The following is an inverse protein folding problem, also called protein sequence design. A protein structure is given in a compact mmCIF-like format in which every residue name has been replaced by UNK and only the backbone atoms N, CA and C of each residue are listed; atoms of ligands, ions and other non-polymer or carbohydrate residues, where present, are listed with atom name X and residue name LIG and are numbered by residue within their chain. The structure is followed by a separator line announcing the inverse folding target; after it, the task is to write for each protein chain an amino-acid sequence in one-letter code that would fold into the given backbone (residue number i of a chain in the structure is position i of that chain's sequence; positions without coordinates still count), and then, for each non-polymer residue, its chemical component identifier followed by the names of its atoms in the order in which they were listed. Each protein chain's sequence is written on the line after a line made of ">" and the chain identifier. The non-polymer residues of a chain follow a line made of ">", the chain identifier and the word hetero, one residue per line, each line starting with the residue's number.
data_IF_643936764280
#
_entry.id   IF_643936764280
#
_cell.length_a   1.000
_cell.length_b   1.000
_cell.length_c   1.000
_cell.angle_alpha   90.00
_cell.angle_beta   90.00
_cell.angle_gamma   90.00
#
_symmetry.space_group_name_H-M   'P 1'
#
loop_
_entity.id
_entity.type
_entity.pdbx_description
1 polymer ?
#
# COMPACT_ATOMS: atom_id res chain seq x y z
N UNK A 1 -3.11 -18.13 13.96
CA UNK A 1 -5.08 -18.05 13.12
C UNK A 1 -5.14 -17.10 12.63
N UNK A 2 -4.79 -16.20 11.76
CA UNK A 2 -5.06 -14.70 11.55
C UNK A 2 -6.35 -14.36 11.75
N UNK A 3 -7.82 -14.84 11.54
CA UNK A 3 -8.67 -14.25 12.47
C UNK A 3 -9.84 -15.62 12.72
N UNK A 4 -10.54 -15.80 13.28
CA UNK A 4 -12.06 -16.48 13.39
C UNK A 4 -13.38 -16.00 13.28
N UNK A 5 -14.03 -16.20 12.44
CA UNK A 5 -15.25 -15.78 12.86
C UNK A 5 -15.89 -15.59 13.98
N UNK A 6 -16.28 -14.22 14.29
CA UNK A 6 -17.23 -14.10 15.75
C UNK A 6 -18.76 -15.42 15.70
N UNK A 7 -18.73 -16.22 16.50
CA UNK A 7 -20.27 -16.27 16.71
C UNK A 7 -21.53 -15.14 16.14
N UNK A 8 -22.77 -15.94 15.54
CA UNK A 8 -23.76 -14.91 15.97
C UNK A 8 -24.08 -14.45 17.55
N UNK A 9 -23.87 -13.19 17.64
CA UNK A 9 -24.20 -12.39 18.92
C UNK A 9 -23.20 -11.49 19.63
N UNK A 10 -21.25 -12.81 19.22
CA UNK A 10 -20.67 -12.06 19.62
C UNK A 10 -20.03 -10.22 19.65
N UNK A 11 -19.75 -10.19 21.24
CA UNK A 11 -19.15 -8.70 20.86
C UNK A 11 -17.89 -8.83 20.60
N UNK A 12 -17.36 -8.13 19.61
CA UNK A 12 -15.97 -8.17 19.05
C UNK A 12 -15.03 -7.02 20.16
N UNK A 13 -13.89 -7.94 21.02
CA UNK A 13 -13.41 -7.62 21.92
C UNK A 13 -12.32 -6.59 21.23
N UNK A 14 -12.66 -5.28 21.80
CA UNK A 14 -11.55 -4.07 20.84
C UNK A 14 -12.43 -2.42 20.94
N UNK A 15 -11.45 -2.00 20.58
CA UNK A 15 -11.63 -0.50 20.39
C UNK A 15 -12.76 -0.19 19.55
N UNK A 16 -13.46 -0.84 19.18
CA UNK A 16 -14.31 -0.52 17.93
C UNK A 16 -16.07 -1.15 18.43
N UNK A 17 -16.81 -0.44 18.97
CA UNK A 17 -17.88 -1.12 19.04
C UNK A 17 -18.81 -1.67 18.05
N UNK A 18 -18.96 -2.91 17.82
CA UNK A 18 -20.38 -3.47 17.44
C UNK A 18 -21.49 -3.46 18.21
N UNK A 19 -22.50 -3.54 17.49
CA UNK A 19 -22.61 -3.48 16.18
C UNK A 19 -23.88 -2.00 16.26
N UNK A 20 -23.68 -1.53 15.29
CA UNK A 20 -24.63 0.14 15.02
C UNK A 20 -23.78 1.46 15.45
N UNK A 21 -23.11 2.01 14.86
CA UNK A 21 -22.27 3.41 14.53
C UNK A 21 -21.92 3.44 13.13
N UNK A 22 -21.90 4.37 12.18
CA UNK A 22 -22.44 5.42 12.19
C UNK A 22 -23.25 5.59 10.57
N UNK A 23 -24.66 5.74 10.21
CA UNK A 23 -25.31 5.63 9.40
C UNK A 23 -25.68 4.57 8.37
N UNK A 24 -25.49 2.78 8.51
CA UNK A 24 -25.58 2.11 8.02
C UNK A 24 -25.77 0.66 9.18
N UNK A 25 -26.31 -0.86 8.10
CA UNK A 25 -26.96 -1.50 8.89
C UNK A 25 -25.67 -2.48 9.26
N UNK A 26 -24.24 -2.39 8.93
CA UNK A 26 -22.99 -3.30 9.11
C UNK A 26 -21.80 -2.10 9.86
N UNK A 27 -20.74 -3.08 10.32
CA UNK A 27 -19.23 -2.54 10.68
C UNK A 27 -18.69 -2.57 9.32
N UNK A 28 -18.02 -1.69 8.56
CA UNK A 28 -17.33 -1.63 7.56
C UNK A 28 -15.67 -1.12 7.27
N UNK A 29 -15.30 -1.98 6.46
CA UNK A 29 -13.43 -1.99 7.21
C UNK A 29 -13.68 -1.72 4.97
N UNK A 30 -12.41 -0.68 4.66
CA UNK A 30 -12.13 -0.81 3.86
C UNK A 30 -10.84 -0.82 3.57
N UNK A 31 -10.10 -1.98 2.57
CA UNK A 31 -8.56 -2.27 3.02
C UNK A 31 -8.03 -2.20 2.08
N UNK A 32 -8.35 -1.53 0.53
CA UNK A 32 -7.37 -1.05 -0.63
C UNK A 32 -8.11 0.58 -0.70
N UNK A 33 -7.46 1.22 0.10
CA UNK A 33 -7.35 2.75 -0.38
C UNK A 33 -5.67 3.16 -0.21
N UNK A 34 -5.51 4.47 -0.94
CA UNK A 34 -3.99 4.72 -1.04
C UNK A 34 -3.95 6.19 -0.80
N UNK A 35 -2.45 6.27 0.44
CA UNK A 35 -2.27 7.65 0.73
C UNK A 35 -0.91 8.09 0.15
N UNK A 36 -0.63 9.08 -0.33
CA UNK A 36 0.40 9.86 -1.24
C UNK A 36 1.46 10.45 -0.39
N UNK A 37 2.64 10.33 -0.31
CA UNK A 37 3.19 11.26 0.40
C UNK A 37 4.41 12.31 -0.51
N UNK A 38 4.07 13.43 -0.35
CA UNK A 38 4.92 14.63 -1.37
C UNK A 38 5.76 14.67 -0.98
N UNK A 39 6.75 14.26 0.68
CA UNK A 39 8.20 14.58 1.00
C UNK A 39 8.40 13.31 -0.02
N UNK A 40 8.45 11.82 0.00
CA UNK A 40 8.73 10.68 -0.80
C UNK A 40 8.86 11.38 -1.89
N UNK A 41 7.36 11.55 -2.88
CA UNK A 41 8.05 12.04 -4.12
C UNK A 41 8.81 13.12 -4.57
N UNK A 42 8.92 14.31 -3.67
CA UNK A 42 10.43 14.82 -4.10
C UNK A 42 11.63 14.47 -3.56
N UNK A 43 11.91 13.15 -2.89
CA UNK A 43 13.32 12.61 -2.34
C UNK A 43 13.55 11.67 -3.97
N UNK A 44 12.99 11.39 -4.78
CA UNK A 44 13.08 10.77 -5.85
C UNK A 44 12.94 11.73 -7.55
N UNK A 45 12.74 12.84 -7.10
CA UNK A 45 12.40 13.63 -8.35
C UNK A 45 13.84 13.51 -9.26
N UNK A 46 13.58 13.62 -10.72
CA UNK A 46 14.24 12.95 -11.48
C UNK A 46 14.99 12.03 -11.64
N UNK A 47 14.79 10.84 -10.92
CA UNK A 47 15.14 9.50 -10.76
C UNK A 47 15.09 8.54 -11.99
N UNK A 48 15.63 8.52 -12.98
CA UNK A 48 15.55 7.84 -14.28
C UNK A 48 14.78 6.29 -13.76
N UNK A 49 15.68 6.28 -12.66
CA UNK A 49 15.35 4.70 -11.96
C UNK A 49 14.16 4.29 -11.63
N UNK A 50 13.82 5.22 -11.36
CA UNK A 50 12.70 4.91 -10.04
C UNK A 50 11.16 4.54 -11.41
N UNK A 51 10.34 3.57 -10.55
CA UNK A 51 9.05 2.90 -11.25
C UNK A 51 8.88 3.14 -12.33
N UNK A 52 9.03 3.21 -13.98
CA UNK A 52 8.27 3.52 -15.30
C UNK A 52 7.15 2.48 -15.18
N UNK A 53 6.23 3.29 -13.84
CA UNK A 53 4.21 2.60 -14.14
C UNK A 53 3.91 1.69 -15.64
N UNK A 54 3.32 0.48 -14.98
CA UNK A 54 3.20 0.03 -16.27
C UNK A 54 2.15 0.75 -17.52
N UNK A 55 0.90 1.09 -16.61
CA UNK A 55 0.25 2.42 -17.03
C UNK A 55 0.17 3.00 -17.56
N UNK A 56 1.60 3.54 -17.47
CA UNK A 56 2.17 4.92 -18.14
C UNK A 56 3.03 4.51 -19.33
N UNK A 57 3.72 3.46 -19.18
CA UNK A 57 4.71 3.29 -20.17
C UNK A 57 3.87 2.40 -21.51
N UNK A 58 3.10 1.26 -21.20
CA UNK A 58 2.70 0.28 -22.23
C UNK A 58 0.82 0.31 -22.24
N UNK A 59 0.47 1.29 -21.48
CA UNK A 59 -1.32 1.44 -21.70
C UNK A 59 -1.44 2.22 -23.11
N UNK A 60 -2.54 2.08 -23.60
CA UNK A 60 -3.27 2.67 -24.69
C UNK A 60 -3.09 4.81 -24.35
N UNK A 61 -3.32 5.26 -25.09
CA UNK A 61 -3.13 6.68 -24.94
C UNK A 61 -5.18 7.11 -24.06
N UNK A 62 -6.07 6.88 -24.65
CA UNK A 62 -7.51 6.72 -24.14
C UNK A 62 -6.81 6.32 -22.43
N UNK A 63 -6.47 4.89 -22.17
CA UNK A 63 -6.26 4.42 -20.97
C UNK A 63 -4.71 5.30 -19.75
N UNK A 64 -4.32 6.13 -20.61
CA UNK A 64 -2.81 6.76 -19.90
C UNK A 64 -3.82 7.96 -19.49
N UNK A 65 -4.83 8.91 -20.69
CA UNK A 65 -6.09 10.30 -19.84
C UNK A 65 -6.30 9.82 -18.74
N UNK A 66 -7.59 8.43 -19.17
CA UNK A 66 -8.41 8.27 -17.76
C UNK A 66 -7.80 8.30 -16.86
N UNK A 67 -6.29 7.49 -16.62
CA UNK A 67 -5.40 7.63 -15.43
C UNK A 67 -5.12 8.59 -14.96
N UNK A 68 -4.48 9.54 -15.85
CA UNK A 68 -4.19 10.82 -15.08
C UNK A 68 -5.48 11.53 -14.58
N UNK A 69 -6.71 11.92 -15.59
CA UNK A 69 -8.00 12.33 -14.84
C UNK A 69 -8.52 11.91 -13.63
N UNK A 70 -8.48 10.40 -13.32
CA UNK A 70 -8.43 9.86 -12.09
C UNK A 70 -7.53 9.99 -11.14
N UNK A 71 -6.36 10.22 -11.00
CA UNK A 71 -5.24 10.77 -10.56
C UNK A 71 -5.68 12.15 -10.06
N UNK A 72 -5.64 12.98 -10.94
CA UNK A 72 -6.11 14.61 -10.39
C UNK A 72 -7.70 14.45 -9.86
N UNK A 73 -8.48 13.93 -9.93
CA UNK A 73 -9.69 13.50 -9.55
C UNK A 73 -9.53 12.78 -7.84
N UNK A 74 -8.62 12.13 -7.74
CA UNK A 74 -8.47 11.94 -6.38
C UNK A 74 -7.09 12.48 -5.22
N UNK A 75 -6.57 12.88 -6.04
CA UNK A 75 -5.18 13.68 -5.18
C UNK A 75 -5.52 14.28 -4.03
N UNK A 76 -7.04 14.84 -3.65
CA UNK A 76 -7.31 15.58 -2.20
C UNK A 76 -7.63 14.45 -1.79
N UNK A 77 -8.00 13.59 -1.87
CA UNK A 77 -8.33 12.16 -1.06
C UNK A 77 -6.84 11.44 -0.35
N UNK A 78 -6.16 11.47 -1.60
CA UNK A 78 -4.82 11.03 -0.71
C UNK A 78 -3.88 11.76 -0.08
N UNK A 79 -3.88 13.05 -0.46
CA UNK A 79 -3.32 14.26 0.71
C UNK A 79 -3.74 14.84 1.72
N UNK A 80 -5.13 14.64 2.04
CA UNK A 80 -5.90 15.30 3.39
C UNK A 80 -6.56 14.30 3.67
N UNK A 81 -6.27 13.65 5.15
CA UNK A 81 -7.25 12.78 5.81
C UNK A 81 -8.52 13.62 6.78
N UNK A 82 -8.61 15.02 6.25
CA UNK A 82 -9.92 15.10 6.67
C UNK A 82 -10.58 15.26 5.77
N UNK A 83 -10.19 15.27 4.23
CA UNK A 83 -11.04 14.88 3.50
C UNK A 83 -11.78 13.57 3.66
N UNK A 84 -10.28 12.92 3.35
CA UNK A 84 -10.84 11.36 3.47
C UNK A 84 -12.02 10.76 4.53
N UNK A 85 -11.85 11.08 5.65
CA UNK A 85 -12.71 11.00 6.79
C UNK A 85 -14.18 11.80 6.54
N UNK A 86 -14.58 12.55 6.05
CA UNK A 86 -15.35 13.02 5.71
C UNK A 86 -16.19 12.18 4.44
N UNK A 87 -15.13 12.05 3.23
CA UNK A 87 -15.92 10.85 2.15
C UNK A 87 -16.11 9.63 2.85
N UNK A 88 -15.01 9.03 3.94
CA UNK A 88 -15.53 8.11 5.07
C UNK A 88 -17.13 8.03 5.65
N UNK A 89 -17.63 9.09 6.41
CA UNK A 89 -18.43 9.06 6.96
C UNK A 89 -19.94 9.13 5.88
N UNK A 90 -19.60 9.79 4.84
CA UNK A 90 -20.75 10.10 3.84
C UNK A 90 -20.99 9.14 2.74
N UNK A 91 -19.81 7.60 3.07
CA UNK A 91 -19.95 6.22 3.01
C UNK A 91 -20.01 4.99 3.56
N UNK A 92 -20.39 5.08 4.91
CA UNK A 92 -21.02 4.58 6.01
C UNK A 92 -19.25 3.62 6.08
N UNK A 93 -18.49 4.15 6.53
CA UNK A 93 -16.87 3.25 6.25
C UNK A 93 -16.10 3.61 7.72
N UNK A 94 -16.16 2.63 8.49
CA UNK A 94 -15.51 2.90 9.93
C UNK A 94 -14.03 3.23 10.35
N UNK A 95 -13.69 2.05 9.34
CA UNK A 95 -12.31 2.01 9.15
C UNK A 95 -11.79 1.48 8.16
N UNK A 96 -10.71 2.72 7.77
CA UNK A 96 -9.42 2.32 6.56
C UNK A 96 -7.92 2.02 6.89
N UNK A 97 -7.63 0.57 6.19
CA UNK A 97 -6.43 0.49 5.89
C UNK A 97 -5.72 1.11 4.64
N UNK A 98 -4.92 2.06 5.50
CA UNK A 98 -4.33 3.14 4.30
C UNK A 98 -3.01 2.44 3.68
N UNK A 99 -2.62 2.32 2.76
CA UNK A 99 -1.37 2.12 1.89
C UNK A 99 -0.61 2.95 1.14
N UNK A 100 0.31 2.70 1.12
CA UNK A 100 1.08 3.93 -0.11
C UNK A 100 0.71 3.79 -1.59
N UNK A 101 0.36 5.05 -2.17
CA UNK A 101 0.02 5.05 -3.84
C UNK A 101 1.42 4.10 -4.12
N UNK A 102 0.56 3.33 -4.78
CA UNK A 102 1.72 1.98 -5.93
C UNK A 102 2.55 2.38 -6.37
N UNK A 103 2.22 3.83 -6.57
CA UNK A 103 3.47 4.47 -7.71
C UNK A 103 4.88 5.00 -6.98
N UNK A 104 4.73 4.78 -5.63
CA UNK A 104 5.73 5.39 -4.35
C UNK A 104 6.66 4.04 -4.23
N UNK A 105 6.15 3.11 -4.54
CA UNK A 105 7.21 1.68 -3.94
C UNK A 105 8.66 2.14 -4.48
N UNK A 106 8.82 2.33 -5.20
CA UNK A 106 10.26 3.48 -5.55
C UNK A 106 10.89 2.06 -5.60
N UNK A 107 10.70 1.01 -6.24
CA UNK A 107 11.97 -0.19 -6.11
C UNK A 107 12.49 0.00 -6.85
N UNK A 108 13.08 0.33 -8.35
CA UNK A 108 13.82 0.80 -8.91
C UNK A 108 14.84 2.29 -8.55
N UNK A 109 14.74 2.50 -7.50
CA UNK A 109 15.88 3.41 -6.71
C UNK A 109 16.88 2.58 -6.06
N UNK A 110 18.16 3.03 -5.60
CA UNK A 110 19.49 2.76 -4.66
C UNK A 110 18.25 2.53 -3.85
N UNK A 111 19.41 0.81 -2.88
CA UNK A 111 18.74 0.53 -1.74
C UNK A 111 18.31 1.45 -0.54
N UNK A 112 19.66 2.47 -0.50
CA UNK A 112 19.26 3.79 0.35
C UNK A 112 18.35 4.80 0.26
N UNK A 113 18.31 5.32 -1.19
CA UNK A 113 17.13 6.40 -1.61
C UNK A 113 15.67 5.78 -1.18
N UNK A 114 15.77 4.24 -1.58
CA UNK A 114 14.58 3.44 -1.20
C UNK A 114 14.12 3.08 -0.24
N UNK A 115 15.41 3.07 0.73
CA UNK A 115 15.13 3.14 2.39
C UNK A 115 14.12 4.22 2.79
N UNK A 116 15.05 5.57 2.79
CA UNK A 116 14.52 6.90 2.74
C UNK A 116 13.46 7.16 2.14
N UNK A 117 12.72 7.10 0.61
CA UNK A 117 11.52 7.14 0.61
C UNK A 117 10.50 6.47 1.18
N UNK A 118 10.91 5.08 1.26
CA UNK A 118 9.84 3.96 2.46
C UNK A 118 9.83 4.57 3.38
N UNK A 119 10.69 4.66 4.22
CA UNK A 119 10.64 5.62 5.71
C UNK A 119 9.99 6.96 5.45
N UNK A 120 9.92 7.87 4.60
CA UNK A 120 9.11 8.97 4.39
C UNK A 120 7.28 8.84 4.04
N UNK A 121 7.42 7.44 3.65
CA UNK A 121 6.02 7.25 3.10
C UNK A 121 5.24 6.83 4.45
N UNK A 122 6.23 5.53 5.22
CA UNK A 122 5.56 5.06 6.44
C UNK A 122 5.07 6.37 7.68
N UNK A 123 5.96 7.07 7.85
CA UNK A 123 6.16 7.79 8.78
C UNK A 123 4.45 8.82 8.23
N UNK A 124 4.20 9.19 6.99
CA UNK A 124 3.30 10.11 7.00
C UNK A 124 1.91 9.24 7.19
N UNK A 125 1.71 8.19 6.89
CA UNK A 125 1.12 6.69 7.22
C UNK A 125 0.75 6.73 8.62
N UNK A 126 2.17 6.47 9.48
CA UNK A 126 2.02 6.61 11.00
C UNK A 126 1.45 7.74 11.24
N UNK A 127 1.68 9.20 11.40
CA UNK A 127 1.17 10.41 11.14
C UNK A 127 -0.10 10.45 11.17
N UNK A 128 -1.11 9.71 9.93
CA UNK A 128 -2.11 10.17 9.75
C UNK A 128 -2.72 8.88 10.63
N UNK A 129 -2.44 7.66 10.76
CA UNK A 129 -3.29 6.90 12.12
C UNK A 129 -2.79 7.25 13.54
N UNK A 130 -2.04 8.13 13.72
CA UNK A 130 -2.03 8.75 14.99
C UNK A 130 -2.84 10.33 15.31
N UNK A 131 -3.37 11.10 14.13
CA UNK A 131 -4.00 11.69 14.23
C UNK A 131 -5.76 11.28 14.41
N UNK A 132 -5.72 10.07 13.78
CA UNK A 132 -6.89 9.14 13.73
C UNK A 132 -6.98 7.80 14.09
N UNK A 133 -6.66 7.24 15.55
CA UNK A 133 -6.37 6.18 15.64
C UNK A 133 -7.51 5.79 15.47
N UNK A 134 -8.76 6.37 15.79
CA UNK A 134 -9.93 5.08 15.94
C UNK A 134 -10.48 4.96 14.20
N UNK A 135 -9.88 5.80 13.22
CA UNK A 135 -10.61 5.64 11.77
C UNK A 135 -9.17 4.68 11.01
N UNK A 136 -8.45 4.97 11.00
CA UNK A 136 -7.19 4.49 10.45
C UNK A 136 -6.43 2.97 10.93
N UNK A 137 -5.72 2.26 9.83
CA UNK A 137 -4.58 0.98 9.96
C UNK A 137 -3.67 1.45 9.31
N UNK A 138 -2.51 1.00 9.57
CA UNK A 138 -1.93 1.36 8.48
C UNK A 138 -0.90 0.05 7.79
N UNK A 139 -0.87 0.29 6.36
CA UNK A 139 -0.28 -0.86 5.70
C UNK A 139 1.01 -0.15 4.90
N UNK A 140 2.16 -0.53 5.46
CA UNK A 140 3.64 -0.03 5.22
C UNK A 140 3.84 -0.19 3.86
N UNK A 141 5.29 0.37 3.35
CA UNK A 141 5.95 -0.13 2.22
C UNK A 141 7.50 -0.33 2.79
N UNK A 142 8.36 -1.10 1.95
CA UNK A 142 9.26 -1.77 2.85
C UNK A 142 10.68 -1.35 1.59
N UNK A 143 11.58 -1.10 1.02
CA UNK A 143 13.19 -1.10 0.09
C UNK A 143 12.97 -2.36 -0.19
N UNK A 144 12.31 -3.65 -1.02
CA UNK A 144 11.73 -4.44 -1.45
C UNK A 144 13.21 -5.05 -2.16
N UNK A 145 13.60 -4.20 -3.09
CA UNK A 145 14.92 -4.36 -4.11
C UNK A 145 15.99 -4.39 -3.34
N UNK A 146 16.26 -4.48 -1.24
CA UNK A 146 17.21 -4.28 -0.80
C UNK A 146 16.90 -5.10 0.08
N UNK A 147 16.37 -7.09 0.66
CA UNK A 147 15.86 -7.48 1.22
C UNK A 147 16.39 -7.23 3.12
N UNK A 148 17.72 -6.86 2.85
CA UNK A 148 17.66 -7.05 4.21
C UNK A 148 17.52 -5.48 4.84
N UNK A 149 17.36 -4.40 4.03
CA UNK A 149 16.51 -3.14 4.50
C UNK A 149 15.28 -3.27 4.82
N UNK A 150 14.65 -3.83 3.91
CA UNK A 150 13.21 -4.39 3.63
C UNK A 150 12.91 -4.79 5.18
N UNK A 151 13.79 -6.30 5.67
CA UNK A 151 13.82 -6.74 6.73
C UNK A 151 13.67 -5.69 7.86
N UNK A 152 14.74 -5.41 8.27
CA UNK A 152 14.49 -4.15 9.13
C UNK A 152 13.41 -3.20 9.38
N UNK A 153 13.26 -2.80 8.33
CA UNK A 153 11.95 -1.87 8.61
C UNK A 153 10.67 -2.32 8.46
N UNK A 154 10.33 -3.56 8.17
CA UNK A 154 9.37 -4.83 9.16
C UNK A 154 9.12 -4.50 10.24
N UNK A 155 10.38 -4.41 11.25
CA UNK A 155 10.66 -4.47 12.27
C UNK A 155 10.13 -3.32 12.71
N UNK A 156 10.62 -1.90 12.52
CA UNK A 156 9.82 -1.21 12.63
C UNK A 156 8.29 -0.33 12.67
N UNK A 157 8.38 -1.03 11.00
CA UNK A 157 6.42 -0.77 10.64
C UNK A 157 5.55 -1.69 11.88
N UNK A 158 5.93 -2.71 12.23
CA UNK A 158 5.80 -3.21 13.57
C UNK A 158 5.81 -3.08 14.88
N UNK A 159 6.75 -2.76 15.15
CA UNK A 159 7.21 -2.99 16.57
C UNK A 159 6.83 -1.10 16.91
N UNK A 160 7.21 -0.36 16.10
CA UNK A 160 7.38 1.40 16.48
C UNK A 160 6.12 1.83 15.84
N UNK A 161 5.51 1.49 14.61
CA UNK A 161 4.19 2.12 14.41
C UNK A 161 3.19 1.75 14.18
N UNK A 162 2.92 0.29 14.70
CA UNK A 162 1.95 -0.70 15.15
C UNK A 162 1.32 -1.11 13.68
N UNK A 163 2.08 -0.77 12.72
CA UNK A 163 1.43 -1.09 11.14
C UNK A 163 1.18 -2.49 11.28
N UNK A 164 0.04 -3.10 10.34
CA UNK A 164 -1.05 -4.24 10.41
C UNK A 164 -0.61 -5.66 8.81
N UNK A 165 0.50 -4.58 8.18
CA UNK A 165 0.80 -5.01 6.87
C UNK A 165 1.44 -4.02 5.96
N UNK A 166 1.76 -4.82 4.78
CA UNK A 166 3.02 -3.90 3.94
C UNK A 166 1.91 -4.10 2.51
N UNK A 167 1.99 -3.18 1.59
CA UNK A 167 1.54 -3.02 0.22
C UNK A 167 2.76 -3.17 -0.22
N UNK A 168 2.65 -4.35 -1.89
CA UNK A 168 3.72 -5.26 -2.70
C UNK A 168 3.27 -4.26 -3.70
N UNK A 169 4.64 -4.44 -4.83
CA UNK A 169 3.59 -4.49 -6.17
C UNK A 169 3.64 -6.55 -6.84
N UNK A 170 3.54 -6.12 -7.99
CA UNK A 170 3.35 -7.65 -8.23
C UNK A 170 5.04 -8.17 -9.18
N UNK A 171 6.01 -6.98 -9.40
CA UNK A 171 7.34 -7.28 -9.07
C UNK A 171 8.43 -6.25 -8.51
N UNK A 172 9.30 -6.53 -8.60
CA UNK A 172 10.67 -5.67 -7.63
C UNK A 172 11.70 -5.46 -8.59
N UNK A 173 11.31 -4.11 -9.67
CA UNK A 173 12.10 -3.37 -10.51
C UNK A 173 12.20 -4.89 -11.87
N UNK A 174 11.24 -5.30 -12.13
CA UNK A 174 11.18 -6.29 -13.38
C UNK A 174 11.77 -8.12 -12.76
N UNK A 175 11.79 -7.85 -11.55
CA UNK A 175 12.49 -8.97 -10.63
C UNK A 175 11.24 -9.59 -10.65
N UNK A 176 10.82 -10.69 -10.69
CA UNK A 176 9.38 -11.96 -10.16
C UNK A 176 9.77 -11.93 -8.26
N UNK A 177 8.29 -12.18 -8.05
CA UNK A 177 8.31 -11.65 -6.61
C UNK A 177 8.81 -13.81 -5.89
N UNK A 178 8.96 -14.38 -6.64
CA UNK A 178 9.14 -15.90 -6.28
C UNK A 178 10.75 -16.30 -6.54
N UNK A 179 11.47 -15.07 -6.65
CA UNK A 179 13.18 -15.06 -6.68
C UNK A 179 13.32 -15.49 -4.94
N UNK A 180 14.44 -16.38 -4.74
CA UNK A 180 15.28 -16.85 -3.18
C UNK A 180 15.31 -15.84 -2.31
N UNK A 181 15.95 -14.68 -3.04
CA UNK A 181 16.33 -13.40 -2.61
C UNK A 181 15.50 -12.67 -1.77
N UNK A 182 13.99 -12.82 -2.14
CA UNK A 182 12.91 -12.10 -1.39
C UNK A 182 12.03 -13.05 -0.30
N UNK A 183 12.88 -14.23 -0.55
CA UNK A 183 11.91 -15.05 0.30
C UNK A 183 11.91 -14.98 2.31
N UNK A 184 13.16 -14.25 2.16
CA UNK A 184 13.54 -13.73 3.45
C UNK A 184 12.11 -12.26 4.06
N UNK A 185 11.81 -11.46 3.47
CA UNK A 185 10.98 -10.78 3.80
C UNK A 185 9.21 -11.43 4.17
N UNK A 186 8.86 -12.33 3.26
CA UNK A 186 7.86 -12.68 3.12
C UNK A 186 7.94 -13.95 4.09
N UNK A 187 9.00 -14.47 5.22
CA UNK A 187 9.20 -15.13 6.26
C UNK A 187 9.52 -14.50 7.39
N UNK A 188 9.81 -13.13 7.23
CA UNK A 188 9.79 -12.00 8.57
C UNK A 188 8.08 -11.24 8.43
N UNK A 189 7.43 -11.14 7.58
CA UNK A 189 6.10 -10.92 7.42
C UNK A 189 5.49 -12.07 8.39
N UNK A 190 5.71 -13.09 7.77
CA UNK A 190 4.91 -14.13 8.39
C UNK A 190 5.07 -14.17 10.15
N UNK A 191 6.03 -14.65 10.52
CA UNK A 191 6.74 -14.33 12.12
C UNK A 191 6.33 -12.93 12.75
N UNK A 192 5.96 -11.75 11.81
CA UNK A 192 5.45 -10.68 12.79
C UNK A 192 3.90 -10.31 12.69
N UNK A 193 3.28 -11.56 11.94
CA UNK A 193 1.97 -11.50 11.84
C UNK A 193 1.55 -10.63 10.60
N UNK A 194 2.24 -10.22 9.72
CA UNK A 194 1.83 -9.06 8.88
C UNK A 194 1.08 -8.92 7.68
N UNK A 195 -0.14 -8.60 7.15
CA UNK A 195 -0.26 -9.23 6.27
C UNK A 195 -0.15 -8.43 5.01
N UNK A 196 0.41 -8.99 3.99
CA UNK A 196 0.74 -8.76 2.57
C UNK A 196 -0.34 -8.55 1.62
N UNK A 197 -0.07 -6.90 1.46
CA UNK A 197 -1.24 -6.36 0.24
C UNK A 197 -0.70 -6.54 -0.96
N UNK A 198 -0.92 -7.28 -1.77
CA UNK A 198 -0.57 -7.26 -3.39
C UNK A 198 -1.58 -6.40 -4.46
N UNK A 199 -0.81 -5.15 -5.01
CA UNK A 199 -1.19 -4.17 -5.39
C UNK A 199 -0.75 -3.95 -7.32
N UNK A 200 -1.79 -4.21 -8.26
CA UNK A 200 -1.08 -4.59 -9.83
C UNK A 200 -0.22 -3.72 -10.15
N UNK A 201 0.79 -3.82 -11.04
CA UNK A 201 1.34 -3.14 -11.74
C UNK A 201 1.92 -3.77 -12.90
N UNK A 202 1.18 -4.68 -13.23
CA UNK A 202 1.95 -5.48 -14.40
C UNK A 202 2.25 -6.54 -14.27
N UNK A 203 3.10 -7.38 -14.97
CA UNK A 203 4.02 -8.66 -14.98
C UNK A 203 5.09 -8.46 -15.90
N UNK A 204 6.31 -9.07 -15.51
CA UNK A 204 7.67 -9.33 -15.86
C UNK A 204 7.44 -9.75 -17.16
N UNK A 205 6.58 -10.20 -17.81
CA UNK A 205 6.78 -11.12 -19.69
C UNK A 205 6.07 -9.69 -20.11
N UNK A 206 5.67 -8.47 -19.68
CA UNK A 206 4.91 -7.72 -20.46
C UNK A 206 6.28 -6.46 -21.34
N UNK A 207 7.16 -7.22 -20.86
CA UNK A 207 8.67 -6.41 -21.26
C UNK A 207 9.33 -7.22 -22.77
N UNK A 208 8.89 -9.05 -22.54
CA UNK A 208 8.81 -9.42 -23.91
C UNK A 208 7.85 -9.22 -25.08
N UNK A 209 8.66 -8.75 -25.98
CA UNK A 209 7.46 -8.90 -27.12
C UNK A 209 6.75 -10.12 -27.51
N UNK A 210 5.59 -9.71 -27.05
CA UNK A 210 4.42 -10.80 -27.59
C UNK A 210 4.87 -11.59 -28.86
N UNK A 211 5.35 -12.64 -28.66
CA UNK A 211 5.54 -13.29 -29.97
C UNK A 211 4.52 -14.30 -30.06
N UNK A 212 2.88 -13.50 -30.75
CA UNK A 212 2.11 -14.22 -31.07
C UNK A 212 2.45 -15.52 -31.29
N UNK A 213 2.76 -16.57 -31.40
CA UNK A 213 2.68 -17.66 -31.51
C UNK A 213 1.66 -17.95 -32.49
N UNK A 214 1.68 -18.28 -33.94
CA UNK A 214 0.84 -18.80 -34.78
C UNK A 214 0.01 -19.95 -34.43
N UNK A 215 -1.38 -19.95 -34.75
CA UNK A 215 -2.12 -20.87 -34.15
C UNK A 215 -2.15 -21.61 -35.05
#
# INVERSE_FOLDING_TARGET
>A
MLFKCLPPGAEIPGRFPGPVHARGKWFTIDIHCHVRSDKAAAMVEGNAAVSHWFLETAANEQSRRINRENGARTRLQGSSPEKRIEDMDRMGIEIQAISPAPRQTYYGADPDLGREASRAINDFIAEICGRYPDRFVGLGTVPFQAPELAVAELERLHKSLGFRGIEIMTHVAGEDLSAERFRKIFARCEELGLVVFMHPDGFTEAASPITILPM
#
